data_IF_114043654316
#
_entry.id   IF_114043654316
#
_cell.length_a   1.000
_cell.length_b   1.000
_cell.length_c   1.000
_cell.angle_alpha   90.00
_cell.angle_beta   90.00
_cell.angle_gamma   90.00
#
_symmetry.space_group_name_H-M   'P 1'
#
loop_
_entity.id
_entity.type
_entity.pdbx_description
1 polymer ?
#
# COMPACT_ATOMS: atom_id res chain seq x y z
N UNK A 1 11.17 22.35 9.83
CA UNK A 1 11.17 21.89 8.90
C UNK A 1 10.37 22.80 8.11
N UNK A 2 9.42 22.87 7.33
CA UNK A 2 8.60 23.27 6.16
C UNK A 2 8.73 24.89 6.43
N UNK A 3 8.66 25.36 7.35
CA UNK A 3 8.78 26.96 7.30
C UNK A 3 10.06 27.66 6.90
N UNK A 4 11.12 27.18 6.48
CA UNK A 4 12.44 27.73 5.86
C UNK A 4 11.87 27.61 4.48
N UNK A 5 11.75 26.69 3.94
CA UNK A 5 11.74 26.10 2.38
C UNK A 5 10.11 26.15 1.36
N UNK A 6 9.03 26.24 1.92
CA UNK A 6 7.62 26.46 1.64
C UNK A 6 7.07 27.85 1.73
N UNK A 7 7.44 28.58 1.17
CA UNK A 7 6.89 30.48 1.19
C UNK A 7 5.73 30.04 1.09
N UNK A 8 4.75 28.99 0.37
CA UNK A 8 3.53 28.68 0.25
C UNK A 8 2.48 27.73 0.45
N UNK A 9 3.26 26.88 1.80
CA UNK A 9 2.55 26.17 2.62
C UNK A 9 2.13 25.10 2.15
N UNK A 10 2.01 24.81 1.06
CA UNK A 10 1.45 23.86 0.16
C UNK A 10 2.35 22.45 0.47
N UNK A 11 3.75 21.97 0.67
CA UNK A 11 4.42 21.28 0.89
C UNK A 11 4.09 20.87 2.39
N UNK A 12 3.79 21.28 3.40
CA UNK A 12 3.32 21.13 4.33
C UNK A 12 2.01 20.59 4.64
N UNK A 13 1.14 21.31 3.95
CA UNK A 13 -0.36 20.79 4.39
C UNK A 13 -0.50 19.40 3.31
N UNK A 14 0.50 19.38 2.26
CA UNK A 14 0.31 17.80 1.78
C UNK A 14 0.72 16.72 1.80
N UNK A 15 2.07 17.21 3.30
CA UNK A 15 3.04 16.62 3.68
C UNK A 15 1.65 15.82 5.29
N UNK A 16 0.66 16.59 5.22
CA UNK A 16 0.09 16.29 6.81
C UNK A 16 -1.22 15.74 6.28
N UNK A 17 -1.61 15.67 4.74
CA UNK A 17 -2.63 14.86 4.21
C UNK A 17 -1.69 13.45 4.35
N UNK A 18 -0.67 13.00 3.89
CA UNK A 18 -0.30 12.55 3.60
C UNK A 18 0.39 11.63 5.04
N UNK A 19 0.62 11.95 6.08
CA UNK A 19 0.63 11.35 7.52
C UNK A 19 -0.73 11.22 7.86
N UNK A 20 -1.53 11.57 7.65
CA UNK A 20 -3.14 11.49 8.02
C UNK A 20 -3.54 9.91 7.52
N UNK A 21 -3.17 10.35 6.18
CA UNK A 21 -3.52 9.11 5.80
C UNK A 21 -2.71 7.42 5.80
N UNK A 22 -1.90 7.82 6.70
CA UNK A 22 -0.69 6.84 7.16
C UNK A 22 -1.08 6.49 8.69
N UNK A 23 -1.62 7.50 9.52
CA UNK A 23 -2.43 7.10 10.32
C UNK A 23 -3.69 6.19 10.40
N UNK A 24 -4.40 6.91 9.70
CA UNK A 24 -5.62 5.87 8.95
C UNK A 24 -5.59 4.75 9.15
N UNK A 25 -4.32 4.07 8.21
CA UNK A 25 -4.35 2.67 7.15
C UNK A 25 -3.44 2.03 8.57
N UNK A 26 -2.85 2.39 9.73
CA UNK A 26 -2.39 1.88 11.01
C UNK A 26 -3.47 1.72 11.69
N UNK A 27 -5.01 2.55 11.72
CA UNK A 27 -5.90 2.13 12.74
C UNK A 27 -6.01 0.28 13.00
N UNK A 28 -6.81 0.18 14.17
CA UNK A 28 -6.72 -1.19 14.83
C UNK A 28 -8.65 -1.57 15.02
N UNK A 29 -8.87 -0.50 14.37
CA UNK A 29 -10.50 -0.93 14.46
C UNK A 29 -11.55 -0.08 13.21
N UNK A 30 -12.67 -0.17 13.10
CA UNK A 30 -13.03 0.46 12.14
C UNK A 30 -13.32 2.21 12.82
N UNK A 31 -14.18 2.10 13.89
CA UNK A 31 -14.09 3.31 14.52
C UNK A 31 -13.51 4.39 14.40
N UNK A 32 -12.02 3.53 14.97
CA UNK A 32 -11.18 4.82 14.89
C UNK A 32 -10.27 5.33 13.09
N UNK A 33 -10.71 4.58 12.19
CA UNK A 33 -10.51 4.29 10.74
C UNK A 33 -11.64 5.83 10.51
N UNK A 34 -13.14 5.97 10.59
CA UNK A 34 -13.44 6.52 10.39
C UNK A 34 -13.57 7.94 10.80
N UNK A 35 -13.31 8.09 12.19
CA UNK A 35 -12.43 9.15 12.80
C UNK A 35 -11.13 10.21 12.55
N UNK A 36 -10.41 8.65 12.03
CA UNK A 36 -9.43 9.09 11.18
C UNK A 36 -9.51 9.51 9.65
N UNK A 37 -10.57 9.05 9.24
CA UNK A 37 -11.48 8.93 7.36
C UNK A 37 -11.58 10.94 7.77
N UNK A 38 -12.31 11.58 8.71
CA UNK A 38 -13.35 12.30 8.99
C UNK A 38 -12.08 13.36 8.91
N UNK A 39 -10.95 13.41 9.92
CA UNK A 39 -9.65 14.20 9.50
C UNK A 39 -8.97 14.09 8.53
N UNK A 40 -8.83 13.32 7.70
CA UNK A 40 -8.29 12.91 6.51
C UNK A 40 -8.90 14.09 5.37
N UNK A 41 -10.33 13.94 5.70
CA UNK A 41 -11.22 15.29 4.73
C UNK A 41 -11.07 16.48 4.82
N UNK A 42 -11.04 16.92 6.64
CA UNK A 42 -10.41 18.02 6.67
C UNK A 42 -9.54 18.09 6.31
N UNK A 43 -8.31 17.61 6.15
CA UNK A 43 -7.24 18.12 5.88
C UNK A 43 -6.99 18.18 4.07
N UNK A 44 -7.82 17.48 3.63
CA UNK A 44 -7.72 17.40 2.27
C UNK A 44 -8.66 18.70 1.91
N UNK A 45 -9.45 19.14 2.34
CA UNK A 45 -10.29 20.10 2.16
C UNK A 45 -9.61 21.69 2.66
N UNK A 46 -8.94 21.40 3.51
CA UNK A 46 -7.79 22.98 3.86
C UNK A 46 -6.53 22.80 2.89
N UNK A 47 -6.09 21.98 2.48
CA UNK A 47 -5.05 21.68 1.13
C UNK A 47 -5.22 22.54 0.34
N UNK A 48 -6.62 21.83 -0.31
CA UNK A 48 -7.21 22.61 -1.62
C UNK A 48 -6.52 22.18 -2.90
N UNK A 49 -5.71 21.17 -2.89
CA UNK A 49 -4.54 21.38 -4.08
C UNK A 49 -5.42 19.61 -4.92
N UNK A 50 -5.40 19.41 -5.96
CA UNK A 50 -5.39 19.21 -7.40
C UNK A 50 -5.12 17.24 -7.09
N UNK A 51 -3.67 17.42 -5.96
CA UNK A 51 -3.42 15.96 -5.78
C UNK A 51 -3.60 15.55 -4.40
N UNK A 52 -4.04 16.61 -3.47
CA UNK A 52 -4.58 15.98 -2.05
C UNK A 52 -6.13 15.29 -2.46
N UNK A 53 -7.36 16.11 -3.34
CA UNK A 53 -8.12 15.58 -4.08
C UNK A 53 -8.09 14.34 -4.87
N UNK A 54 -7.26 14.53 -5.53
CA UNK A 54 -7.19 13.07 -6.06
C UNK A 54 -7.23 12.03 -5.48
N UNK A 55 -6.19 12.40 -3.96
CA UNK A 55 -5.98 10.86 -3.10
C UNK A 55 -7.19 10.80 -2.60
N UNK A 56 -7.97 11.40 -1.91
CA UNK A 56 -9.22 11.87 -1.29
C UNK A 56 -10.23 10.61 -2.12
N UNK A 57 -10.37 11.20 -3.80
CA UNK A 57 -11.46 10.13 -4.36
C UNK A 57 -11.02 9.13 -4.31
N UNK A 58 -9.51 8.52 -4.58
CA UNK A 58 -8.86 7.42 -4.50
C UNK A 58 -9.13 6.70 -3.05
N UNK A 59 -9.13 7.23 -2.39
CA UNK A 59 -9.47 6.68 -0.83
C UNK A 59 -11.08 6.31 -0.52
N UNK A 60 -11.98 7.60 -1.11
CA UNK A 60 -12.93 6.89 -0.95
C UNK A 60 -13.61 5.79 -2.01
N UNK A 61 -12.92 6.05 -2.91
CA UNK A 61 -13.58 4.63 -4.18
C UNK A 61 -13.19 3.38 -3.49
N UNK A 62 -12.13 3.31 -2.84
CA UNK A 62 -11.28 2.08 -2.47
C UNK A 62 -11.57 1.94 -0.94
N UNK A 63 -12.72 2.33 -0.37
CA UNK A 63 -13.09 2.48 1.11
C UNK A 63 -13.31 0.95 1.90
N UNK A 64 -14.05 0.70 1.32
CA UNK A 64 -14.49 -1.53 1.40
C UNK A 64 -13.35 -2.11 1.19
N UNK A 65 -12.70 -1.96 0.57
CA UNK A 65 -10.96 -2.85 0.70
C UNK A 65 -10.00 -2.38 1.58
N UNK A 66 -10.02 -0.97 1.94
CA UNK A 66 -9.69 -0.13 2.96
C UNK A 66 -9.89 -1.08 4.65
N UNK A 67 -11.49 -0.86 4.58
CA UNK A 67 -12.21 -1.82 5.62
C UNK A 67 -11.39 -2.90 5.92
N UNK A 68 -11.58 -3.56 5.24
CA UNK A 68 -11.02 -5.22 4.39
C UNK A 68 -9.94 -4.93 5.26
N UNK A 69 -8.82 -4.12 4.81
CA UNK A 69 -7.31 -3.99 5.54
C UNK A 69 -7.36 -3.77 6.92
N UNK A 70 -8.30 -2.83 7.57
CA UNK A 70 -8.34 -2.90 9.16
C UNK A 70 -8.61 -3.96 9.88
N UNK A 71 -9.60 -4.66 9.35
CA UNK A 71 -10.23 -5.67 9.98
C UNK A 71 -9.30 -6.85 9.83
N UNK A 72 -8.41 -7.00 9.09
CA UNK A 72 -8.04 -8.43 8.52
C UNK A 72 -6.36 -7.94 8.66
N UNK A 73 -5.79 -7.31 8.53
CA UNK A 73 -4.32 -6.88 8.56
C UNK A 73 -3.64 -7.44 7.04
N UNK A 74 -5.10 -8.03 6.14
CA UNK A 74 -4.23 -8.95 5.11
C UNK A 74 -3.44 -7.90 3.94
N UNK A 75 -2.40 -8.09 3.83
CA UNK A 75 -1.79 -7.28 3.09
C UNK A 75 -1.29 -8.31 1.71
N UNK A 76 -1.31 -7.46 0.47
CA UNK A 76 -0.74 -8.59 -0.98
C UNK A 76 0.92 -8.49 -0.24
N UNK A 77 1.86 -8.38 0.70
CA UNK A 77 2.97 -8.41 0.91
C UNK A 77 3.25 -10.25 0.66
N UNK A 78 2.56 -11.47 1.22
CA UNK A 78 2.56 -12.29 0.89
C UNK A 78 2.60 -12.60 -0.84
N UNK A 79 1.84 -12.12 -1.23
CA UNK A 79 1.80 -12.52 -2.69
C UNK A 79 2.91 -12.04 -3.41
N UNK A 80 3.18 -11.19 -3.27
CA UNK A 80 4.56 -9.87 -3.54
C UNK A 80 5.40 -11.02 -3.36
N UNK A 81 5.82 -11.32 -2.17
CA UNK A 81 6.94 -11.98 -2.08
C UNK A 81 7.39 -13.11 -2.59
N UNK A 82 6.08 -14.00 -2.97
CA UNK A 82 6.08 -14.68 -4.19
C UNK A 82 6.15 -14.99 -5.25
N UNK A 83 5.86 -13.64 -6.05
CA UNK A 83 6.12 -13.23 -7.12
C UNK A 83 7.24 -13.10 -7.31
N UNK A 84 8.05 -12.03 -6.34
CA UNK A 84 9.49 -11.24 -6.61
C UNK A 84 10.29 -12.65 -6.58
N UNK A 85 9.87 -13.77 -5.82
CA UNK A 85 10.66 -14.81 -5.79
C UNK A 85 10.80 -15.75 -7.12
N UNK A 86 9.39 -15.70 -7.90
CA UNK A 86 9.33 -16.60 -8.78
C UNK A 86 10.17 -15.74 -10.23
N UNK A 87 9.53 -14.31 -10.17
CA UNK A 87 10.43 -13.82 -10.98
C UNK A 87 11.85 -13.92 -10.74
N UNK A 88 12.78 -13.97 -10.02
CA UNK A 88 13.99 -14.16 -9.55
C UNK A 88 14.19 -16.19 -10.44
N UNK A 89 13.71 -16.72 -9.90
CA UNK A 89 13.94 -18.08 -10.32
C UNK A 89 13.54 -17.70 -12.17
N UNK A 90 12.74 -17.10 -12.90
CA UNK A 90 12.65 -17.01 -14.23
C UNK A 90 14.26 -16.23 -14.88
N UNK A 91 14.76 -15.01 -14.09
CA UNK A 91 15.93 -14.34 -14.21
C UNK A 91 17.10 -15.40 -14.14
N UNK A 92 17.54 -16.11 -12.97
CA UNK A 92 18.45 -17.11 -12.94
C UNK A 92 18.04 -18.49 -14.10
N UNK A 93 16.86 -18.78 -14.03
CA UNK A 93 16.79 -19.59 -15.22
C UNK A 93 17.44 -18.87 -16.93
N UNK A 94 17.42 -17.38 -16.86
CA UNK A 94 17.51 -16.93 -18.46
C UNK A 94 16.19 -17.29 -18.90
N UNK A 95 15.05 -17.46 -18.74
CA UNK A 95 13.94 -17.84 -19.22
C UNK A 95 13.65 -19.25 -19.37
N UNK A 96 12.29 -19.98 -19.52
CA UNK A 96 12.32 -21.47 -19.79
C UNK A 96 11.60 -21.34 -20.65
N UNK A 97 11.97 -22.37 -21.93
CA UNK A 97 11.03 -22.94 -22.73
C UNK A 97 9.68 -23.76 -22.85
N UNK A 98 10.17 -24.41 -21.25
CA UNK A 98 9.22 -25.37 -21.24
C UNK A 98 8.39 -25.39 -20.27
N UNK A 99 7.64 -24.96 -19.82
CA UNK A 99 5.99 -24.30 -18.84
C UNK A 99 5.98 -25.41 -17.91
N UNK A 100 6.46 -27.09 -17.89
CA UNK A 100 6.10 -27.82 -16.65
C UNK A 100 7.66 -27.80 -15.86
N UNK A 101 8.72 -27.31 -16.73
CA UNK A 101 10.05 -27.21 -15.95
C UNK A 101 10.15 -25.84 -14.98
N UNK A 102 9.75 -25.03 -15.74
CA UNK A 102 9.38 -23.61 -15.02
C UNK A 102 8.70 -23.91 -13.61
N UNK A 103 7.13 -24.54 -13.41
CA UNK A 103 6.08 -25.18 -12.54
C UNK A 103 7.26 -25.70 -11.46
N UNK A 104 7.69 -26.83 -11.98
CA UNK A 104 8.95 -27.58 -10.80
C UNK A 104 9.57 -26.65 -10.34
N UNK A 105 10.26 -25.93 -10.88
CA UNK A 105 11.28 -25.13 -10.15
C UNK A 105 10.29 -23.79 -8.93
N UNK A 106 9.49 -23.51 -9.28
CA UNK A 106 8.95 -22.82 -8.45
C UNK A 106 8.20 -23.37 -7.20
N UNK A 107 7.13 -25.19 -7.30
CA UNK A 107 6.74 -25.32 -6.21
C UNK A 107 8.37 -25.95 -5.83
N UNK A 108 9.02 -26.19 -6.26
CA UNK A 108 10.23 -26.98 -5.39
C UNK A 108 10.76 -25.87 -4.43
N UNK A 109 11.15 -24.78 -4.67
CA UNK A 109 11.54 -23.41 -3.97
C UNK A 109 10.09 -23.47 -2.64
N UNK A 110 9.01 -23.37 -2.97
CA UNK A 110 7.88 -23.65 -1.59
C UNK A 110 8.06 -24.32 -0.93
N UNK A 111 8.44 -25.76 -1.56
CA UNK A 111 8.04 -26.78 -0.50
C UNK A 111 9.52 -26.78 0.33
N UNK A 112 10.53 -26.54 -0.11
CA UNK A 112 12.04 -26.23 0.37
C UNK A 112 12.06 -25.06 1.65
N UNK A 113 10.95 -24.11 1.68
CA UNK A 113 10.84 -23.53 2.78
C UNK A 113 9.67 -23.74 3.60
N UNK A 114 8.54 -24.63 3.22
CA UNK A 114 7.49 -25.44 4.57
C UNK A 114 8.02 -26.37 4.98
N UNK A 115 9.53 -26.93 4.77
CA UNK A 115 10.02 -28.15 5.34
C UNK A 115 11.37 -27.76 6.77
N UNK A 116 11.39 -26.10 6.96
CA UNK A 116 12.52 -25.54 7.27
C UNK A 116 11.84 -24.18 8.33
#
# INVERSE_FOLDING_TARGET
>A
MFATDDATGKLQTAWLVNEQLRTLLATGSLADAAAAKDRLQVLVERAAQPETNRLWRTVCRWWKEIEVLIVTGATTAKVEANNTAIKHIKRTGRGFTNARNYKTRILLRSAARTAA
#
